data_IF_883777278929
#
_entry.id   IF_883777278929
#
_cell.length_a   1.000
_cell.length_b   1.000
_cell.length_c   1.000
_cell.angle_alpha   90.00
_cell.angle_beta   90.00
_cell.angle_gamma   90.00
#
_symmetry.space_group_name_H-M   'P 1'
#
loop_
_entity.id
_entity.type
_entity.pdbx_description
1 polymer ?
#
# COMPACT_ATOMS: atom_id res chain seq x y z
N UNK A 1 36.25 12.05 -50.67
CA UNK A 1 36.67 10.61 -49.71
C UNK A 1 36.91 11.54 -48.49
N UNK A 2 35.92 11.26 -47.02
CA UNK A 2 36.89 12.33 -45.99
C UNK A 2 37.39 10.89 -45.27
N UNK A 3 38.98 11.47 -45.08
CA UNK A 3 39.53 10.76 -44.17
C UNK A 3 39.12 10.73 -42.86
N UNK A 4 38.29 9.55 -42.24
CA UNK A 4 37.98 9.68 -40.51
C UNK A 4 39.03 9.53 -40.12
N UNK A 5 39.23 10.31 -38.57
CA UNK A 5 40.61 10.44 -37.97
C UNK A 5 40.51 9.29 -36.58
N UNK A 6 41.46 8.89 -36.55
CA UNK A 6 42.17 7.55 -35.55
C UNK A 6 40.98 7.22 -34.86
N UNK A 7 40.53 8.67 -33.90
CA UNK A 7 39.84 8.58 -33.31
C UNK A 7 38.39 7.53 -33.62
N UNK A 8 37.81 8.03 -34.58
CA UNK A 8 36.61 8.18 -35.19
C UNK A 8 36.46 6.67 -35.23
N UNK A 9 37.84 6.20 -35.54
CA UNK A 9 37.56 4.63 -36.26
C UNK A 9 37.77 3.71 -35.00
N UNK A 10 38.69 3.95 -33.98
CA UNK A 10 38.27 3.86 -32.35
C UNK A 10 37.31 3.36 -32.09
N UNK A 11 36.14 4.66 -32.41
CA UNK A 11 35.00 4.60 -31.34
C UNK A 11 34.03 3.70 -32.41
N UNK A 12 34.31 3.54 -33.65
CA UNK A 12 33.14 3.26 -34.46
C UNK A 12 33.81 1.47 -34.30
N UNK A 13 34.76 0.99 -33.86
CA UNK A 13 35.44 -0.52 -33.81
C UNK A 13 34.97 -0.90 -32.56
N UNK A 14 35.02 -0.30 -31.33
CA UNK A 14 34.63 -0.46 -30.25
C UNK A 14 33.13 -0.70 -30.02
N UNK A 15 32.28 0.07 -30.74
CA UNK A 15 30.49 0.09 -31.08
C UNK A 15 30.56 -1.30 -31.25
N UNK A 16 31.21 -1.51 -32.60
CA UNK A 16 31.13 -2.80 -33.06
C UNK A 16 31.05 -4.08 -32.43
N UNK A 17 32.37 -3.90 -31.74
CA UNK A 17 32.57 -4.74 -30.89
C UNK A 17 31.68 -5.03 -29.67
N UNK A 18 31.22 -3.71 -28.74
CA UNK A 18 29.90 -3.54 -28.10
C UNK A 18 28.72 -4.29 -28.71
N UNK A 19 28.22 -4.09 -29.51
CA UNK A 19 27.08 -4.50 -30.33
C UNK A 19 27.22 -6.22 -30.46
N UNK A 20 28.54 -6.70 -31.01
CA UNK A 20 28.95 -8.02 -31.25
C UNK A 20 28.98 -9.01 -29.96
N UNK A 21 29.22 -8.52 -29.21
CA UNK A 21 29.81 -8.92 -27.59
C UNK A 21 27.85 -9.28 -26.79
N UNK A 22 27.35 -7.76 -27.31
CA UNK A 22 25.78 -7.97 -26.53
C UNK A 22 24.96 -9.15 -27.71
N UNK A 23 25.09 -9.09 -29.43
CA UNK A 23 24.58 -10.01 -29.74
C UNK A 23 24.78 -11.44 -29.45
N UNK A 24 25.98 -11.68 -29.23
CA UNK A 24 26.96 -12.73 -28.85
C UNK A 24 26.13 -13.31 -27.65
N UNK A 25 25.83 -12.37 -26.44
CA UNK A 25 25.36 -12.79 -25.26
C UNK A 25 24.16 -12.91 -25.33
N UNK A 26 22.75 -12.58 -26.38
CA UNK A 26 21.61 -12.55 -26.58
C UNK A 26 21.14 -13.48 -27.63
N UNK A 27 22.32 -14.48 -28.54
CA UNK A 27 21.79 -15.45 -29.32
C UNK A 27 22.50 -16.86 -28.30
N UNK A 28 22.92 -15.99 -26.88
CA UNK A 28 23.81 -17.43 -26.40
C UNK A 28 25.12 -18.52 -27.11
N UNK A 29 25.83 -17.68 -27.78
CA UNK A 29 26.69 -18.73 -28.13
C UNK A 29 28.25 -18.36 -26.97
N UNK A 30 28.16 -17.89 -26.06
CA UNK A 30 29.48 -17.41 -25.22
C UNK A 30 28.74 -18.21 -24.03
N UNK A 31 29.66 -19.53 -23.23
CA UNK A 31 29.05 -20.42 -22.24
C UNK A 31 29.50 -19.58 -21.12
N UNK A 32 28.63 -19.23 -20.02
CA UNK A 32 29.42 -18.81 -18.54
C UNK A 32 29.29 -17.72 -18.21
N UNK A 33 28.20 -16.44 -19.23
CA UNK A 33 27.73 -15.15 -18.81
C UNK A 33 26.32 -15.10 -18.87
N UNK A 34 25.49 -16.61 -18.64
CA UNK A 34 23.71 -16.15 -18.81
C UNK A 34 23.90 -16.32 -17.10
N UNK A 35 23.11 -15.76 -16.28
CA UNK A 35 22.24 -15.79 -15.04
C UNK A 35 21.22 -16.41 -15.48
N UNK A 36 21.71 -18.26 -15.52
CA UNK A 36 20.29 -19.04 -15.80
C UNK A 36 19.45 -18.74 -14.72
N UNK A 37 18.22 -17.86 -15.60
CA UNK A 37 16.86 -18.38 -14.64
C UNK A 37 16.19 -18.97 -15.15
N UNK A 38 16.58 -20.36 -16.18
CA UNK A 38 15.86 -21.39 -16.37
C UNK A 38 16.83 -22.81 -15.72
N UNK A 39 17.05 -22.41 -14.70
CA UNK A 39 17.41 -23.53 -13.82
C UNK A 39 15.90 -24.31 -13.25
N UNK A 40 15.77 -25.48 -13.05
CA UNK A 40 14.77 -25.68 -12.47
C UNK A 40 14.44 -25.36 -11.06
N UNK A 41 13.62 -25.30 -10.60
CA UNK A 41 13.35 -24.06 -9.17
C UNK A 41 12.02 -24.86 -8.91
N UNK A 42 11.82 -25.28 -7.61
CA UNK A 42 10.20 -25.83 -6.73
C UNK A 42 10.24 -24.23 -5.72
N UNK A 43 9.09 -22.91 -6.28
CA UNK A 43 9.20 -21.93 -5.34
C UNK A 43 7.81 -22.46 -4.65
N UNK A 44 7.49 -21.76 -3.03
CA UNK A 44 6.48 -21.64 -2.58
C UNK A 44 6.67 -20.32 -2.31
N UNK A 45 5.13 -19.91 -2.42
CA UNK A 45 4.78 -18.34 -2.79
C UNK A 45 3.75 -18.48 -1.68
N UNK A 46 4.01 -17.67 -0.96
CA UNK A 46 2.54 -17.30 0.31
C UNK A 46 1.89 -15.90 -0.27
N UNK A 47 0.66 -15.52 0.11
CA UNK A 47 -0.26 -14.82 -0.38
C UNK A 47 -1.51 -14.87 0.40
N UNK A 48 -2.38 -13.87 -0.17
CA UNK A 48 -3.58 -13.48 0.97
C UNK A 48 -5.19 -13.87 0.22
N UNK A 49 -4.67 -13.69 -1.18
CA UNK A 49 -6.26 -13.49 -2.18
C UNK A 49 -5.94 -15.22 -2.79
N UNK A 50 -7.35 -15.81 -3.05
CA UNK A 50 -7.50 -16.91 -3.52
C UNK A 50 -6.89 -17.30 -4.99
N UNK A 51 -6.30 -18.26 -4.73
CA UNK A 51 -5.21 -19.14 -5.98
C UNK A 51 -5.71 -18.62 -7.47
N UNK A 52 -6.99 -18.56 -7.62
CA UNK A 52 -7.30 -18.24 -8.92
C UNK A 52 -7.05 -16.91 -9.56
N UNK A 53 -6.74 -16.05 -8.20
CA UNK A 53 -6.21 -14.93 -8.79
C UNK A 53 -4.72 -14.90 -9.52
N UNK A 54 -4.15 -15.84 -8.90
CA UNK A 54 -2.92 -15.93 -9.18
C UNK A 54 -2.81 -16.91 -10.40
N UNK A 55 -3.05 -17.79 -10.69
CA UNK A 55 -3.48 -19.04 -11.71
C UNK A 55 -2.84 -18.58 -13.26
N UNK A 56 -3.34 -17.71 -13.86
CA UNK A 56 -3.32 -17.50 -15.05
C UNK A 56 -1.98 -16.62 -15.36
N UNK A 57 -1.48 -15.84 -14.33
CA UNK A 57 -0.58 -14.94 -13.87
C UNK A 57 1.01 -15.93 -14.10
N UNK A 58 1.03 -16.59 -12.97
CA UNK A 58 1.71 -17.96 -13.06
C UNK A 58 1.54 -18.69 -13.90
N UNK A 59 0.83 -19.42 -14.80
CA UNK A 59 0.90 -19.77 -16.04
C UNK A 59 1.65 -18.84 -17.39
N UNK A 60 1.50 -17.66 -17.69
CA UNK A 60 2.30 -16.96 -18.24
C UNK A 60 3.85 -16.79 -17.98
N UNK A 61 4.26 -17.24 -16.32
CA UNK A 61 5.59 -17.03 -16.15
C UNK A 61 5.94 -18.27 -16.70
N UNK A 62 5.39 -19.29 -16.60
CA UNK A 62 5.75 -20.63 -17.01
C UNK A 62 5.83 -20.37 -18.45
N UNK A 63 5.29 -20.28 -19.19
CA UNK A 63 6.10 -20.01 -20.71
C UNK A 63 7.07 -20.11 -21.06
N UNK A 64 8.08 -18.85 -20.62
CA UNK A 64 9.19 -19.04 -20.47
C UNK A 64 9.92 -19.20 -19.68
N UNK A 65 9.46 -19.84 -18.59
CA UNK A 65 10.32 -21.09 -17.17
C UNK A 65 9.86 -21.77 -16.89
N UNK A 66 9.53 -23.05 -18.38
CA UNK A 66 9.07 -24.05 -18.23
C UNK A 66 9.93 -25.23 -16.80
N UNK A 67 10.66 -24.72 -16.23
CA UNK A 67 11.46 -25.82 -15.35
C UNK A 67 11.07 -25.30 -13.89
N UNK A 68 10.63 -24.17 -13.86
CA UNK A 68 10.02 -23.27 -12.74
C UNK A 68 8.86 -23.95 -12.61
N UNK A 69 8.88 -24.95 -11.32
CA UNK A 69 7.25 -24.68 -10.31
C UNK A 69 6.99 -24.09 -9.29
N UNK A 70 5.44 -23.61 -9.40
CA UNK A 70 5.45 -22.22 -8.38
C UNK A 70 4.24 -23.04 -7.20
N UNK A 71 4.29 -23.33 -6.01
CA UNK A 71 3.15 -23.60 -4.99
C UNK A 71 2.98 -22.93 -4.50
N UNK A 72 1.70 -22.25 -4.51
CA UNK A 72 0.85 -21.24 -3.86
C UNK A 72 0.09 -21.86 -2.71
N UNK A 73 0.32 -20.55 -1.49
CA UNK A 73 -0.50 -20.76 -0.28
C UNK A 73 -0.85 -19.78 0.14
N UNK A 74 -2.30 -19.62 0.34
CA UNK A 74 -3.10 -18.85 0.97
C UNK A 74 -2.98 -18.23 2.40
N UNK A 75 -2.31 -17.31 2.86
CA UNK A 75 -2.00 -17.08 4.59
C UNK A 75 -3.32 -16.00 4.53
N UNK A 76 -3.58 -16.35 6.42
CA UNK A 76 -4.22 -15.64 6.79
C UNK A 76 -3.76 -14.11 7.39
N UNK A 77 -3.90 -13.19 6.72
CA UNK A 77 -3.09 -11.58 7.09
C UNK A 77 -2.84 -11.66 8.75
N UNK A 78 -3.61 -11.93 9.44
CA UNK A 78 -3.88 -11.77 11.24
C UNK A 78 -2.74 -12.91 11.43
N UNK A 79 -2.58 -13.85 10.92
CA UNK A 79 -1.49 -14.69 11.82
C UNK A 79 0.21 -15.16 10.76
N UNK A 80 -0.04 -14.36 10.04
CA UNK A 80 1.29 -14.32 8.68
C UNK A 80 2.48 -13.89 9.59
N UNK A 81 2.51 -13.32 10.52
CA UNK A 81 3.52 -12.72 11.29
C UNK A 81 4.23 -14.10 11.99
N UNK A 82 3.19 -14.17 12.91
CA UNK A 82 3.46 -15.79 13.38
C UNK A 82 4.05 -17.39 12.37
N UNK A 83 2.77 -17.51 11.69
CA UNK A 83 3.46 -18.36 10.67
C UNK A 83 4.55 -18.02 9.90
N UNK A 84 5.25 -17.19 9.25
CA UNK A 84 6.50 -16.53 9.05
C UNK A 84 7.69 -17.12 9.89
N UNK A 85 7.67 -16.72 11.62
CA UNK A 85 8.53 -16.94 12.23
C UNK A 85 8.92 -18.05 12.30
N UNK A 86 7.86 -18.81 12.52
CA UNK A 86 7.60 -20.80 12.95
C UNK A 86 8.22 -21.32 11.06
N UNK A 87 7.76 -20.88 10.33
CA UNK A 87 8.55 -21.55 8.80
C UNK A 87 9.75 -21.10 8.92
N UNK A 88 10.63 -20.08 9.55
CA UNK A 88 11.81 -19.77 9.08
C UNK A 88 12.65 -20.44 10.50
N UNK A 89 12.05 -20.70 11.67
CA UNK A 89 12.54 -21.63 12.88
C UNK A 89 12.72 -23.14 12.47
N UNK A 90 11.51 -23.47 12.01
CA UNK A 90 11.51 -25.03 11.43
C UNK A 90 12.53 -25.26 10.08
N UNK A 91 12.95 -23.94 9.23
CA UNK A 91 13.82 -24.34 8.57
C UNK A 91 13.28 -24.44 6.85
N UNK A 92 11.81 -24.70 6.93
CA UNK A 92 11.01 -24.74 6.24
C UNK A 92 10.34 -23.28 5.62
N UNK A 93 11.59 -22.46 5.47
CA UNK A 93 11.13 -21.07 4.94
C UNK A 93 10.27 -20.62 3.75
N UNK A 94 9.03 -20.05 3.31
CA UNK A 94 8.94 -20.11 1.63
C UNK A 94 9.67 -19.20 1.41
N UNK A 95 10.10 -19.52 -0.34
CA UNK A 95 10.56 -18.25 -1.45
C UNK A 95 10.17 -17.18 -1.52
N UNK A 96 8.93 -16.80 -2.01
CA UNK A 96 8.65 -15.38 -1.95
C UNK A 96 6.84 -15.70 -0.68
N UNK A 97 7.12 -13.95 -0.34
CA UNK A 97 6.20 -13.72 0.35
C UNK A 97 5.66 -12.36 0.07
N UNK A 98 3.86 -12.49 0.25
CA UNK A 98 3.48 -11.15 -0.10
C UNK A 98 3.58 -10.58 1.90
N UNK A 99 3.79 -9.59 1.62
CA UNK A 99 3.81 -8.65 3.14
C UNK A 99 3.43 -7.54 3.44
N UNK A 100 2.81 -6.73 4.16
CA UNK A 100 2.04 -5.64 4.56
C UNK A 100 3.21 -4.56 4.95
N UNK A 101 3.39 -3.71 4.86
CA UNK A 101 4.72 -2.62 5.27
C UNK A 101 5.02 -2.55 6.36
N UNK A 102 3.94 -3.21 7.90
CA UNK A 102 4.44 -3.22 8.76
C UNK A 102 5.23 -3.94 9.12
N UNK A 103 4.84 -5.29 8.81
CA UNK A 103 5.38 -6.52 9.01
C UNK A 103 6.55 -6.83 8.31
N UNK A 104 6.51 -6.31 7.35
CA UNK A 104 7.98 -6.26 6.52
C UNK A 104 9.09 -5.34 7.05
N UNK A 105 8.80 -4.18 7.76
CA UNK A 105 9.55 -3.45 8.80
C UNK A 105 10.09 -4.17 9.76
N UNK A 106 9.68 -4.83 10.68
CA UNK A 106 9.50 -5.31 11.75
C UNK A 106 10.53 -6.45 11.73
N UNK A 107 10.12 -7.07 10.48
CA UNK A 107 11.03 -8.60 9.75
C UNK A 107 12.54 -8.13 9.02
N UNK A 108 12.55 -7.04 8.76
CA UNK A 108 13.24 -6.35 7.59
C UNK A 108 14.20 -7.34 7.47
N UNK A 109 15.42 -7.27 8.63
CA UNK A 109 16.85 -8.34 8.52
C UNK A 109 16.65 -9.56 7.93
N UNK A 110 15.80 -10.47 7.82
CA UNK A 110 15.36 -11.60 7.38
C UNK A 110 15.74 -11.89 5.95
N UNK A 111 15.21 -10.55 4.95
CA UNK A 111 14.93 -10.72 4.15
C UNK A 111 16.11 -10.29 2.82
N UNK A 112 16.62 -11.33 1.91
CA UNK A 112 17.53 -11.11 0.90
C UNK A 112 17.05 -9.54 0.09
N UNK A 113 18.45 -9.09 -0.82
CA UNK A 113 17.94 -7.93 -1.69
C UNK A 113 17.95 -8.95 -2.75
N UNK A 114 17.34 -7.69 -3.51
CA UNK A 114 17.30 -8.76 -4.65
C UNK A 114 18.96 -8.15 -6.02
N UNK A 115 18.96 -9.02 -6.85
CA UNK A 115 20.21 -8.94 -7.69
C UNK A 115 19.93 -7.43 -8.35
N UNK A 116 20.75 -6.57 -8.79
CA UNK A 116 21.35 -5.55 -9.05
C UNK A 116 21.01 -5.95 -10.76
N UNK A 117 21.35 -6.67 -11.60
CA UNK A 117 20.98 -7.15 -12.88
C UNK A 117 19.50 -7.39 -13.01
N UNK A 118 18.85 -7.92 -12.15
CA UNK A 118 17.08 -7.79 -11.81
C UNK A 118 16.49 -6.66 -11.61
N UNK A 119 16.64 -6.35 -10.44
CA UNK A 119 16.14 -4.78 -10.05
C UNK A 119 16.80 -3.93 -9.48
N UNK A 120 16.93 -2.51 -9.92
CA UNK A 120 17.30 -1.33 -9.31
C UNK A 120 16.74 -0.17 -8.83
N UNK A 121 17.23 0.82 -7.95
CA UNK A 121 16.87 1.39 -7.29
C UNK A 121 15.93 2.27 -8.17
N UNK A 122 16.76 2.85 -9.29
CA UNK A 122 16.25 3.47 -10.15
C UNK A 122 14.85 2.94 -11.14
N UNK A 123 15.29 1.66 -11.54
CA UNK A 123 13.40 1.22 -11.40
C UNK A 123 12.12 1.28 -10.97
N UNK A 124 12.95 1.13 -9.38
CA UNK A 124 11.78 1.49 -8.78
C UNK A 124 11.17 2.56 -8.74
N UNK A 125 11.89 3.88 -8.60
CA UNK A 125 11.86 5.05 -8.07
C UNK A 125 11.08 5.85 -9.22
N UNK A 126 11.74 5.46 -10.66
CA UNK A 126 10.77 5.96 -11.71
C UNK A 126 9.24 5.30 -11.92
N UNK A 127 9.08 4.09 -11.86
CA UNK A 127 7.85 3.32 -12.20
C UNK A 127 6.93 3.39 -11.05
N UNK A 128 7.14 3.60 -9.84
CA UNK A 128 6.41 3.60 -9.10
C UNK A 128 6.14 5.12 -8.26
N UNK A 129 4.69 4.79 -7.20
CA UNK A 129 4.20 6.24 -6.42
C UNK A 129 5.87 6.03 -5.49
N UNK A 130 5.67 7.50 -4.33
CA UNK A 130 6.93 7.54 -3.97
C UNK A 130 7.16 7.26 -2.54
N UNK A 131 5.78 6.39 -2.34
CA UNK A 131 5.82 5.36 -0.59
C UNK A 131 6.37 3.95 -1.45
N UNK A 132 6.61 3.63 -2.68
CA UNK A 132 7.14 2.46 -2.75
C UNK A 132 9.13 2.45 -1.98
N UNK A 133 9.69 3.63 -2.18
CA UNK A 133 10.76 4.04 -1.40
C UNK A 133 11.18 3.36 -0.27
N UNK A 134 9.96 2.93 0.70
CA UNK A 134 10.21 1.85 1.78
C UNK A 134 11.15 0.90 1.70
N UNK A 135 10.98 0.18 0.34
CA UNK A 135 11.52 -0.85 0.00
C UNK A 135 13.12 -1.28 -0.34
N UNK A 136 13.73 0.12 -0.05
CA UNK A 136 15.33 0.59 -0.42
C UNK A 136 16.07 0.25 0.69
N UNK A 137 16.99 -0.49 0.74
CA UNK A 137 18.00 -0.45 1.82
C UNK A 137 18.85 0.89 2.26
N UNK A 138 19.54 1.20 3.18
CA UNK A 138 20.58 2.10 3.06
C UNK A 138 21.48 1.91 2.33
N UNK A 139 21.86 0.49 1.72
CA UNK A 139 23.60 0.64 0.50
C UNK A 139 22.26 0.73 -0.53
N UNK A 140 20.95 1.12 -0.75
CA UNK A 140 20.19 1.41 -2.23
C UNK A 140 19.95 -0.22 -2.88
N UNK A 141 19.73 -0.74 -1.98
CA UNK A 141 19.44 -2.50 -2.96
C UNK A 141 18.28 -2.71 -2.34
N UNK A 142 16.97 -3.31 -3.14
CA UNK A 142 15.57 -3.79 -3.31
C UNK A 142 15.73 -4.81 -2.23
N UNK A 143 15.07 -4.38 -0.99
CA UNK A 143 14.65 -5.67 -0.02
C UNK A 143 13.21 -6.42 -0.64
N UNK A 144 12.69 -5.30 -1.23
CA UNK A 144 11.33 -6.03 -1.60
C UNK A 144 10.69 -5.17 -3.03
N UNK A 145 9.60 -6.01 -3.47
CA UNK A 145 9.28 -5.18 -4.24
C UNK A 145 7.88 -4.55 -4.06
N UNK A 146 7.17 -3.81 -4.11
CA UNK A 146 5.88 -3.21 -4.08
C UNK A 146 4.66 -3.49 -4.77
N UNK A 147 3.83 -4.53 -4.68
CA UNK A 147 2.74 -5.09 -5.23
C UNK A 147 1.22 -4.42 -5.62
N UNK A 148 0.95 -3.94 -4.93
CA UNK A 148 -0.28 -2.90 -4.63
C UNK A 148 -0.06 -2.26 -3.26
N UNK A 149 -1.23 -1.47 -3.20
CA UNK A 149 -1.39 -0.38 -2.20
C UNK A 149 -3.06 -1.24 -1.63
N UNK A 150 -3.33 -0.58 -0.38
CA UNK A 150 -4.88 -0.61 -0.06
C UNK A 150 -4.51 0.60 0.91
N UNK A 151 -5.65 1.44 0.25
CA UNK A 151 -5.64 3.17 0.71
C UNK A 151 -6.64 3.11 1.94
N UNK A 152 -6.08 3.96 3.05
CA UNK A 152 -7.42 4.19 4.11
C UNK A 152 -8.31 4.86 3.13
N UNK A 153 -9.54 4.93 3.13
CA UNK A 153 -10.56 5.83 2.56
C UNK A 153 -11.42 6.48 3.43
N UNK A 154 -12.63 7.11 3.41
CA UNK A 154 -13.97 7.36 3.70
C UNK A 154 -14.87 6.94 2.90
N UNK A 155 -15.61 5.67 4.01
CA UNK A 155 -16.98 5.64 3.34
C UNK A 155 -17.87 6.35 4.20
N UNK A 156 -19.02 6.66 2.94
CA UNK A 156 -19.97 7.60 3.76
C UNK A 156 -21.53 6.84 3.67
N UNK A 157 -22.77 7.46 4.36
CA UNK A 157 -23.97 6.49 4.28
C UNK A 157 -24.26 8.36 3.79
N UNK A 158 -24.95 7.35 2.77
CA UNK A 158 -25.59 8.39 1.98
C UNK A 158 -27.26 8.84 2.35
N UNK A 159 -28.23 8.08 2.87
CA UNK A 159 -28.58 8.40 3.77
C UNK A 159 -28.80 9.04 4.94
N UNK A 160 -28.25 8.97 5.49
CA UNK A 160 -27.76 9.91 6.80
C UNK A 160 -26.94 11.27 6.37
N UNK A 161 -26.39 10.66 5.31
CA UNK A 161 -25.71 12.52 4.86
C UNK A 161 -27.05 13.18 4.22
N UNK A 162 -28.01 12.98 3.74
CA UNK A 162 -29.24 13.30 3.08
C UNK A 162 -30.41 13.35 4.24
N UNK A 163 -30.69 12.78 5.39
CA UNK A 163 -31.34 13.44 6.49
C UNK A 163 -31.03 14.45 6.96
N UNK A 164 -29.46 14.85 6.84
CA UNK A 164 -29.03 15.73 7.62
C UNK A 164 -28.58 17.56 6.35
N UNK A 165 -28.87 17.06 5.45
CA UNK A 165 -28.59 18.07 4.16
C UNK A 165 -27.39 17.73 3.93
N UNK A 166 -26.41 16.82 4.21
CA UNK A 166 -25.29 17.18 3.44
C UNK A 166 -25.46 16.38 2.37
N UNK A 167 -24.65 17.20 0.96
CA UNK A 167 -24.72 16.68 0.05
C UNK A 167 -23.45 16.51 -0.82
N UNK A 168 -22.58 16.50 -0.27
CA UNK A 168 -21.08 15.78 -0.26
C UNK A 168 -19.96 15.52 0.70
N UNK A 169 -19.32 14.72 0.50
CA UNK A 169 -18.03 14.39 1.41
C UNK A 169 -17.58 14.75 1.65
N UNK A 170 -16.97 15.03 3.46
CA UNK A 170 -15.96 16.11 3.86
C UNK A 170 -14.41 16.11 3.30
N UNK A 171 -14.44 17.17 2.39
CA UNK A 171 -12.78 17.39 1.92
C UNK A 171 -12.12 17.40 2.85
N UNK A 172 -12.05 18.33 4.36
CA UNK A 172 -11.18 18.75 5.19
C UNK A 172 -11.80 18.39 6.43
N UNK A 173 -10.61 18.04 7.49
CA UNK A 173 -11.04 17.34 8.47
C UNK A 173 -11.57 18.68 9.61
N UNK A 174 -12.18 19.65 9.60
CA UNK A 174 -13.24 20.37 9.70
C UNK A 174 -14.73 20.16 9.09
N UNK A 175 -14.48 19.90 8.28
CA UNK A 175 -16.74 19.18 7.37
C UNK A 175 -16.24 18.13 7.83
N UNK A 176 -15.07 17.38 8.33
CA UNK A 176 -15.78 16.21 8.82
C UNK A 176 -15.78 16.09 10.43
N UNK A 177 -16.17 16.99 10.94
CA UNK A 177 -16.13 17.21 12.18
C UNK A 177 -17.59 18.02 12.18
N UNK A 178 -17.68 18.96 11.24
CA UNK A 178 -19.29 19.25 11.27
C UNK A 178 -20.56 17.92 10.72
N UNK A 179 -19.84 17.38 10.18
CA UNK A 179 -20.64 16.02 9.51
C UNK A 179 -20.93 15.17 10.76
N UNK A 180 -20.08 14.82 11.31
CA UNK A 180 -19.93 13.91 12.76
C UNK A 180 -20.91 14.45 13.67
N UNK A 181 -20.94 15.96 13.62
CA UNK A 181 -21.72 16.24 15.07
C UNK A 181 -23.68 16.62 14.12
N UNK A 182 -23.33 16.42 13.42
CA UNK A 182 -24.58 17.00 12.36
C UNK A 182 -25.48 15.48 12.79
N UNK A 183 -24.24 14.49 11.98
CA UNK A 183 -24.81 13.19 12.05
C UNK A 183 -25.38 12.29 13.23
N UNK A 184 -24.39 12.87 14.09
CA UNK A 184 -24.57 12.03 15.58
C UNK A 184 -26.00 12.16 16.20
N UNK A 185 -26.52 10.95 16.33
CA UNK A 185 -27.81 11.21 17.82
C UNK A 185 -27.54 10.20 19.05
N UNK A 186 -28.05 10.44 19.35
CA UNK A 186 -28.26 10.27 21.24
C UNK A 186 -30.07 10.13 21.55
N UNK A 187 -29.49 8.99 22.59
CA UNK A 187 -31.01 8.90 23.31
C UNK A 187 -31.10 9.69 24.48
N UNK A 188 -32.21 9.79 25.20
CA UNK A 188 -32.58 10.14 26.54
C UNK A 188 -31.69 9.85 27.44
N UNK A 189 -30.71 8.83 27.59
CA UNK A 189 -29.74 8.23 28.45
C UNK A 189 -28.37 8.83 27.63
N UNK A 190 -28.29 9.73 26.56
CA UNK A 190 -26.96 9.93 26.14
C UNK A 190 -26.37 9.29 25.65
N UNK A 191 -26.76 7.56 25.50
CA UNK A 191 -26.42 6.84 24.45
C UNK A 191 -26.78 6.79 22.68
N UNK A 192 -25.20 6.95 22.37
CA UNK A 192 -25.17 7.05 20.77
C UNK A 192 -26.39 6.15 20.40
N UNK A 193 -27.41 6.05 19.23
CA UNK A 193 -28.25 5.86 18.74
C UNK A 193 -27.95 5.44 17.12
N UNK A 194 -27.30 6.86 16.61
CA UNK A 194 -26.41 6.71 14.91
C UNK A 194 -25.47 7.63 15.36
N UNK A 195 -24.48 6.87 14.84
CA UNK A 195 -22.80 7.79 14.69
C UNK A 195 -22.66 8.10 14.22
N UNK A 196 -22.15 9.31 14.03
CA UNK A 196 -21.69 10.65 12.99
C UNK A 196 -19.87 9.99 12.36
N UNK A 197 -19.38 9.28 13.27
CA UNK A 197 -17.76 9.21 12.98
C UNK A 197 -17.34 8.17 13.85
N UNK A 198 -16.75 7.37 13.42
CA UNK A 198 -15.80 5.87 14.03
C UNK A 198 -14.62 6.19 14.09
N UNK A 199 -14.35 7.37 15.29
CA UNK A 199 -12.95 8.33 15.67
C UNK A 199 -12.79 8.09 16.93
N UNK A 200 -11.54 8.44 17.60
CA UNK A 200 -11.02 8.10 18.97
C UNK A 200 -11.37 7.75 20.15
N UNK A 201 -10.30 6.25 19.53
CA UNK A 201 -10.27 5.31 20.36
C UNK A 201 -9.76 3.78 19.70
N UNK A 202 -9.24 2.64 19.86
CA UNK A 202 -8.61 1.81 19.22
C UNK A 202 -9.69 0.57 19.80
N UNK A 203 -10.62 0.56 20.81
CA UNK A 203 -10.99 -0.84 21.04
C UNK A 203 -11.70 -1.26 20.14
N UNK A 204 -12.40 -0.58 19.36
CA UNK A 204 -13.42 -1.07 18.68
C UNK A 204 -13.42 -0.42 16.94
N UNK A 205 -12.12 0.53 16.54
CA UNK A 205 -11.54 0.43 15.46
C UNK A 205 -10.75 0.35 15.37
N UNK A 206 -10.54 -1.19 14.07
CA UNK A 206 -9.55 -1.64 13.84
C UNK A 206 -8.22 -0.75 13.41
N UNK A 207 -8.98 0.36 12.41
CA UNK A 207 -7.78 1.21 11.62
C UNK A 207 -7.32 1.89 12.56
N UNK A 208 -7.69 2.62 13.24
CA UNK A 208 -7.40 3.81 14.89
C UNK A 208 -6.04 4.11 14.62
N UNK A 209 -4.92 3.02 14.58
CA UNK A 209 -3.47 3.19 14.58
C UNK A 209 -3.55 3.76 13.30
N UNK A 210 -3.37 3.81 12.04
CA UNK A 210 -3.59 3.94 11.00
C UNK A 210 -4.26 5.15 10.55
N UNK A 211 -5.04 5.86 11.38
CA UNK A 211 -5.94 6.70 11.23
C UNK A 211 -5.36 7.97 11.62
N UNK A 212 -4.55 7.56 13.82
CA UNK A 212 -3.76 8.75 14.02
C UNK A 212 -3.16 8.64 13.50
N UNK A 213 -1.94 7.98 13.04
CA UNK A 213 -0.71 8.23 11.98
C UNK A 213 -0.53 9.09 10.94
N UNK A 214 -2.12 8.56 10.12
CA UNK A 214 -2.31 9.68 9.05
C UNK A 214 -2.65 11.04 9.60
N UNK A 215 -3.12 11.53 10.59
CA UNK A 215 -3.63 12.77 11.12
C UNK A 215 -2.03 13.50 11.46
N UNK A 216 -1.24 12.54 12.60
CA UNK A 216 -0.20 12.81 12.56
C UNK A 216 0.80 13.63 11.32
N UNK A 217 0.47 12.79 10.34
CA UNK A 217 2.03 12.78 9.33
C UNK A 217 0.95 14.29 8.65
N UNK A 218 -0.30 14.40 8.48
CA UNK A 218 -1.04 15.68 7.70
C UNK A 218 -0.79 16.61 8.67
N UNK A 219 -1.12 16.80 10.13
CA UNK A 219 -0.46 18.24 10.48
C UNK A 219 1.15 18.29 10.46
N UNK A 220 2.11 17.54 9.60
CA UNK A 220 3.12 17.62 9.65
C UNK A 220 4.28 17.53 11.16
N UNK A 221 4.21 16.28 11.44
CA UNK A 221 4.70 15.91 12.30
C UNK A 221 5.37 14.91 11.66
N UNK A 222 6.78 14.69 12.04
CA UNK A 222 7.79 13.81 11.87
C UNK A 222 7.80 13.25 13.27
N UNK A 223 7.52 11.70 12.71
CA UNK A 223 7.56 10.46 13.50
C UNK A 223 9.03 10.30 13.78
N UNK A 224 9.27 9.88 12.75
CA UNK A 224 10.76 10.18 12.73
C UNK A 224 11.72 11.13 12.04
N UNK A 225 12.87 11.53 11.87
CA UNK A 225 13.90 12.04 11.94
C UNK A 225 14.84 11.63 10.30
N UNK A 226 15.31 12.15 9.82
CA UNK A 226 16.28 11.74 8.45
C UNK A 226 17.21 11.25 9.11
N UNK A 227 17.85 11.16 10.38
CA UNK A 227 18.44 9.70 10.92
C UNK A 227 18.05 8.74 11.93
N UNK A 228 16.81 8.50 11.45
CA UNK A 228 16.13 7.25 12.03
C UNK A 228 15.94 7.20 13.75
N UNK A 229 16.01 8.88 13.97
CA UNK A 229 15.53 9.48 15.66
C UNK A 229 13.85 9.40 15.57
N UNK A 230 13.21 8.85 16.53
CA UNK A 230 12.36 8.77 16.84
C UNK A 230 11.98 10.44 17.29
N UNK A 231 11.15 11.58 16.59
CA UNK A 231 11.02 12.98 17.03
C UNK A 231 9.33 13.21 16.88
N UNK A 232 8.14 11.98 17.01
CA UNK A 232 6.91 12.37 17.63
C UNK A 232 6.67 13.52 18.84
N UNK A 233 5.91 14.44 18.93
CA UNK A 233 5.74 15.68 19.54
C UNK A 233 6.66 16.34 19.59
N UNK A 234 8.00 16.13 18.74
CA UNK A 234 8.77 18.03 18.80
C UNK A 234 8.00 19.24 18.50
N UNK A 235 7.87 19.98 18.86
CA UNK A 235 7.39 21.32 18.68
C UNK A 235 7.93 21.58 17.00
N UNK A 236 6.90 21.75 16.17
CA UNK A 236 7.73 22.33 14.88
C UNK A 236 7.55 24.42 15.00
N UNK A 237 8.39 25.07 14.67
CA UNK A 237 8.08 26.63 14.85
C UNK A 237 7.36 27.11 13.47
N UNK A 238 6.05 27.45 13.29
CA UNK A 238 5.77 28.03 12.40
C UNK A 238 5.36 29.54 12.33
N UNK A 239 6.32 29.91 11.95
CA UNK A 239 6.37 31.81 11.86
C UNK A 239 7.35 31.80 13.07
N UNK A 240 6.39 33.19 14.15
CA UNK A 240 6.64 33.12 15.87
C UNK A 240 6.05 32.29 16.61
N UNK A 241 5.16 31.48 16.12
CA UNK A 241 4.31 30.05 17.22
C UNK A 241 4.94 28.88 16.93
N UNK A 242 5.81 28.32 17.90
CA UNK A 242 5.47 26.80 18.39
C UNK A 242 4.31 26.25 18.40
N UNK A 243 4.29 24.90 17.63
CA UNK A 243 2.98 24.52 17.27
C UNK A 243 3.98 23.23 17.38
N UNK A 244 2.85 22.26 18.42
CA UNK A 244 2.72 20.85 18.93
C UNK A 244 1.90 19.91 17.86
N UNK A 245 2.24 19.91 16.83
CA UNK A 245 1.42 18.91 15.76
C UNK A 245 0.85 17.38 16.13
N UNK A 246 1.39 16.82 16.86
CA UNK A 246 1.21 15.31 17.81
C UNK A 246 0.00 15.88 18.34
N UNK A 247 0.45 16.71 19.56
CA UNK A 247 -0.61 17.09 20.44
C UNK A 247 -2.22 17.53 20.24
N UNK A 248 -2.49 18.70 18.76
CA UNK A 248 -3.19 18.78 18.33
C UNK A 248 -3.74 17.83 17.56
N UNK A 249 -2.98 16.54 17.03
CA UNK A 249 -3.78 15.49 16.21
C UNK A 249 -4.78 14.43 17.29
N UNK A 250 -3.65 14.30 18.12
CA UNK A 250 -4.35 13.39 19.06
C UNK A 250 -5.44 13.75 20.06
N UNK A 251 -5.66 14.95 20.13
CA UNK A 251 -6.45 15.88 20.58
C UNK A 251 -7.45 15.97 20.00
N UNK A 252 -7.82 16.07 18.86
CA UNK A 252 -8.49 16.13 17.75
C UNK A 252 -9.40 14.61 17.58
N UNK A 253 -8.60 13.55 17.66
CA UNK A 253 -8.63 12.39 17.27
C UNK A 253 -9.47 11.80 18.98
N UNK A 254 -8.77 12.26 20.01
CA UNK A 254 -9.52 11.60 21.04
C UNK A 254 -11.12 11.83 21.35
N UNK A 255 -11.07 13.72 21.25
CA UNK A 255 -12.38 14.61 21.04
C UNK A 255 -13.45 13.89 20.73
N UNK A 256 -13.71 12.89 19.94
CA UNK A 256 -14.72 12.06 19.20
C UNK A 256 -15.16 11.15 20.10
N UNK A 257 -14.48 10.49 20.97
CA UNK A 257 -15.00 9.95 22.22
C UNK A 257 -14.84 9.93 23.73
N UNK A 258 -14.97 11.47 23.78
CA UNK A 258 -14.61 12.15 24.90
C UNK A 258 -16.45 12.74 25.31
N UNK A 259 -16.88 12.05 26.26
CA UNK A 259 -18.31 12.42 26.53
C UNK A 259 -18.56 13.98 27.05
N UNK A 260 -17.76 14.74 27.10
CA UNK A 260 -17.59 15.89 27.38
C UNK A 260 -17.48 16.64 26.67
N UNK A 261 -17.60 16.45 25.37
CA UNK A 261 -17.12 17.13 23.88
C UNK A 261 -18.53 17.14 23.34
N UNK A 262 -18.73 18.19 22.55
CA UNK A 262 -19.71 18.30 22.01
C UNK A 262 -19.71 17.45 20.47
N UNK A 263 -18.25 17.42 20.37
CA UNK A 263 -17.88 16.23 19.27
C UNK A 263 -17.84 15.01 19.49
N UNK A 264 -18.25 14.34 20.01
CA UNK A 264 -18.65 12.87 20.48
C UNK A 264 -19.42 12.15 20.03
N UNK A 265 -19.15 11.58 19.06
CA UNK A 265 -19.77 10.46 18.05
C UNK A 265 -19.24 9.17 18.24
N UNK A 266 -17.91 8.37 19.11
CA UNK A 266 -17.90 6.97 19.62
C UNK A 266 -17.75 6.81 20.65
N UNK A 267 -18.11 5.68 21.27
CA UNK A 267 -18.02 5.16 22.65
C UNK A 267 -18.05 3.58 22.44
N UNK A 268 -17.09 2.98 23.48
CA UNK A 268 -16.64 1.30 23.56
C UNK A 268 -17.68 0.63 23.58
N UNK A 269 -19.50 1.20 23.87
CA UNK A 269 -20.11 0.51 23.62
C UNK A 269 -20.50 0.13 22.66
N UNK A 270 -20.55 0.72 21.58
CA UNK A 270 -21.02 0.30 19.75
C UNK A 270 -20.06 -0.83 19.56
N UNK A 271 -20.64 -1.62 18.41
CA UNK A 271 -19.84 -2.82 17.78
C UNK A 271 -18.80 -1.88 17.23
N UNK A 272 -18.19 -3.03 16.56
CA UNK A 272 -16.82 -2.69 15.83
C UNK A 272 -17.54 -1.80 14.18
N UNK A 273 -16.82 -1.02 14.07
CA UNK A 273 -16.81 0.53 13.25
C UNK A 273 -17.55 0.02 12.15
N UNK A 274 -16.99 -1.02 10.97
CA UNK A 274 -17.58 -1.69 9.44
C UNK A 274 -18.56 -2.17 10.05
N UNK A 275 -19.03 -3.05 11.11
CA UNK A 275 -20.14 -3.75 11.79
C UNK A 275 -20.96 -2.63 11.66
N UNK A 276 -20.83 -1.90 12.53
CA UNK A 276 -21.80 -0.31 12.83
C UNK A 276 -22.73 0.27 11.17
N UNK A 277 -21.06 0.48 10.47
CA UNK A 277 -21.35 0.99 9.05
C UNK A 277 -22.36 0.15 8.17
N UNK A 278 -22.42 -0.97 7.97
CA UNK A 278 -22.86 -2.36 7.38
C UNK A 278 -24.08 -2.22 7.82
N UNK A 279 -24.34 -2.14 8.98
CA UNK A 279 -25.73 -1.94 9.75
C UNK A 279 -26.29 -0.58 9.31
N UNK A 280 -25.99 0.50 8.74
CA UNK A 280 -26.38 1.48 8.25
C UNK A 280 -26.57 2.42 9.57
N UNK A 281 -25.65 2.20 10.47
CA UNK A 281 -25.78 3.17 11.73
C UNK A 281 -24.82 3.97 12.18
N UNK A 282 -23.65 4.28 11.12
CA UNK A 282 -22.90 5.05 10.88
C UNK A 282 -22.88 5.78 9.84
N UNK A 283 -22.41 7.00 9.97
CA UNK A 283 -22.36 8.05 8.61
C UNK A 283 -21.04 7.90 8.44
N UNK A 284 -20.15 8.18 9.15
CA UNK A 284 -18.92 8.57 8.47
C UNK A 284 -17.80 7.26 8.98
N UNK A 285 -17.20 6.22 8.09
CA UNK A 285 -16.52 4.89 8.43
C UNK A 285 -15.31 5.35 7.62
N UNK A 286 -14.21 5.04 8.44
CA UNK A 286 -12.66 5.24 7.82
C UNK A 286 -12.04 3.64 7.95
N UNK A 287 -12.12 3.28 6.55
CA UNK A 287 -11.58 1.98 6.36
C UNK A 287 -10.80 1.57 5.00
N UNK A 288 -10.24 0.29 4.94
CA UNK A 288 -9.37 0.65 3.78
C UNK A 288 -10.34 0.04 2.65
N UNK A 289 -9.61 0.14 1.39
CA UNK A 289 -10.69 0.29 -0.03
C UNK A 289 -10.80 -1.03 -0.19
N UNK A 290 -10.37 -1.88 0.52
CA UNK A 290 -10.74 -3.49 0.00
C UNK A 290 -11.83 -3.77 1.26
N UNK A 291 -12.52 -2.81 2.17
CA UNK A 291 -13.67 -3.30 2.92
C UNK A 291 -14.46 -2.91 1.77
N UNK A 292 -14.49 -2.30 0.86
CA UNK A 292 -15.98 -1.93 -0.50
C UNK A 292 -16.52 -3.44 -0.39
N UNK A 293 -15.57 -4.18 -1.00
CA UNK A 293 -16.90 -5.54 -1.59
C UNK A 293 -17.37 -6.29 -0.76
N UNK A 294 -17.15 -6.22 0.48
CA UNK A 294 -17.50 -6.92 1.97
C UNK A 294 -18.25 -6.05 2.54
N UNK A 295 -18.58 -5.25 2.30
CA UNK A 295 -19.69 -3.92 2.96
C UNK A 295 -20.63 -4.50 1.19
N UNK A 296 -20.81 -4.24 0.25
CA UNK A 296 -21.55 -4.53 -0.49
C UNK A 296 -21.92 -6.03 -0.54
N UNK A 297 -21.34 -7.30 -0.38
CA UNK A 297 -22.18 -8.70 -0.16
C UNK A 297 -22.99 -8.52 0.87
N UNK A 298 -22.29 -7.64 2.46
CA UNK A 298 -22.98 -8.29 3.86
C UNK A 298 -24.30 -6.94 3.81
N UNK A 299 -24.19 -5.93 3.22
CA UNK A 299 -25.41 -5.14 2.82
C UNK A 299 -25.36 -4.58 1.99
N UNK A 300 -26.47 -5.58 1.08
CA UNK A 300 -26.67 -5.23 -0.66
C UNK A 300 -27.77 -3.52 -0.51
N UNK A 301 -28.25 -3.52 0.46
CA UNK A 301 -29.29 -2.03 0.49
C UNK A 301 -28.66 -0.78 1.06
N UNK A 302 -27.41 -0.86 1.74
CA UNK A 302 -26.49 -0.19 2.03
C UNK A 302 -26.39 1.07 1.06
N UNK A 303 -26.98 2.42 0.97
CA UNK A 303 -26.52 3.47 0.03
C UNK A 303 -25.43 4.09 0.82
N UNK A 304 -24.11 4.11 0.17
CA UNK A 304 -22.92 4.56 0.85
C UNK A 304 -22.09 4.96 -0.62
N UNK A 305 -21.09 5.51 0.01
CA UNK A 305 -20.06 6.72 -1.20
C UNK A 305 -18.94 6.20 -0.60
N UNK A 306 -17.82 6.17 -1.41
CA UNK A 306 -15.98 5.94 -0.58
C UNK A 306 -15.90 7.34 -1.58
N UNK A 307 -14.92 7.80 -1.19
CA UNK A 307 -14.24 8.97 -1.14
C UNK A 307 -12.37 9.37 -0.34
N UNK A 308 -11.67 10.02 -1.04
CA UNK A 308 -10.05 10.67 -0.45
C UNK A 308 -11.08 10.57 1.02
N UNK A 309 -9.47 10.43 2.06
CA UNK A 309 -9.52 10.94 3.54
C UNK A 309 -9.89 12.57 3.37
N UNK A 310 -9.97 13.42 4.23
CA UNK A 310 -10.25 14.77 4.53
C UNK A 310 -8.41 15.27 4.91
N UNK A 311 -8.39 16.38 3.87
CA UNK A 311 -7.41 17.01 4.57
C UNK A 311 -6.95 18.05 5.39
N UNK A 312 -6.12 18.57 5.66
CA UNK A 312 -6.13 19.97 6.74
C UNK A 312 -6.40 20.88 5.51
N UNK A 313 -6.69 22.09 5.52
CA UNK A 313 -7.20 23.23 4.97
C UNK A 313 -6.15 23.99 4.90
N UNK A 314 -5.58 23.96 3.53
CA UNK A 314 -4.28 24.81 2.74
C UNK A 314 -3.33 24.46 2.64
N UNK A 315 -3.81 22.14 3.16
CA UNK A 315 -2.17 21.69 2.99
C UNK A 315 -1.40 21.55 1.22
N UNK A 316 -0.26 22.14 0.89
CA UNK A 316 0.31 22.20 0.21
C UNK A 316 0.83 20.83 -0.50
N UNK A 317 0.95 19.50 0.45
CA UNK A 317 0.89 18.66 -0.15
C UNK A 317 -0.07 17.35 0.71
N UNK A 318 -0.99 17.33 -0.08
CA UNK A 318 -2.21 15.92 0.94
C UNK A 318 -1.48 14.51 1.55
N UNK A 319 -1.40 13.76 1.72
CA UNK A 319 -0.90 12.99 2.35
C UNK A 319 -2.21 11.85 2.66
N UNK A 320 -2.02 10.66 2.16
CA UNK A 320 -3.05 9.14 2.83
C UNK A 320 -2.79 8.83 3.12
N UNK A 321 -2.86 7.94 4.27
CA UNK A 321 -2.57 6.60 4.82
C UNK A 321 -3.26 5.57 3.94
N UNK A 322 -2.24 4.22 4.40
CA UNK A 322 -2.53 3.38 3.69
C UNK A 322 -1.94 1.67 3.65
N UNK A 323 -1.57 0.89 3.44
CA UNK A 323 -0.73 -0.29 3.77
C UNK A 323 -0.71 -0.77 2.25
N UNK A 324 1.23 -0.99 2.26
CA UNK A 324 1.77 -1.02 1.09
C UNK A 324 2.25 -2.78 0.80
N UNK A 325 1.38 -2.97 0.09
CA UNK A 325 1.45 -4.85 0.20
C UNK A 325 2.99 -5.10 -1.11
N UNK A 326 4.22 -5.94 -0.30
CA UNK A 326 5.29 -6.16 -1.08
C UNK A 326 5.61 -7.52 -1.12
N UNK A 327 5.98 -7.78 -2.58
CA UNK A 327 6.91 -9.28 -2.24
C UNK A 327 8.58 -9.29 -2.08
N UNK A 328 8.55 -10.42 -1.40
CA UNK A 328 10.00 -10.24 -0.49
C UNK A 328 10.62 -11.42 -0.45
N UNK A 329 12.15 -11.98 -0.68
CA UNK A 329 12.59 -13.65 -0.89
C UNK A 329 12.87 -13.37 0.70
N UNK A 330 12.98 -14.35 1.60
CA UNK A 330 13.89 -14.81 2.62
C UNK A 330 14.82 -14.79 2.39
N UNK A 331 16.00 -14.68 3.31
CA UNK A 331 17.23 -14.97 3.32
C UNK A 331 17.55 -16.44 3.28
N UNK A 332 16.85 -17.39 3.88
CA UNK A 332 16.60 -18.79 4.35
C UNK A 332 15.97 -19.66 2.29
N UNK A 333 15.47 -18.75 1.88
CA UNK A 333 14.98 -19.28 0.60
C UNK A 333 16.53 -19.95 -0.06
N UNK A 334 16.59 -20.93 -0.69
CA UNK A 334 17.06 -21.99 -1.13
C UNK A 334 17.29 -21.23 -2.86
N UNK A 335 16.07 -20.78 -3.50
CA UNK A 335 15.92 -20.57 -5.03
C UNK A 335 16.16 -18.80 -5.15
N UNK A 336 16.36 -18.34 -4.64
CA UNK A 336 16.29 -16.88 -4.18
C UNK A 336 16.72 -16.01 -5.50
N UNK A 337 17.21 -16.60 -6.64
CA UNK A 337 17.31 -15.90 -8.05
C UNK A 337 16.37 -16.19 -8.45
N UNK A 338 15.59 -17.22 -9.06
CA UNK A 338 14.13 -17.47 -9.63
C UNK A 338 13.25 -16.98 -8.96
N UNK A 339 13.27 -16.62 -7.50
CA UNK A 339 12.35 -15.94 -7.12
C UNK A 339 12.18 -14.73 -6.78
N UNK A 340 13.29 -14.01 -7.18
CA UNK A 340 13.52 -12.21 -7.50
C UNK A 340 12.78 -12.45 -9.03
N UNK A 341 13.68 -13.55 -9.88
CA UNK A 341 12.83 -13.35 -11.11
C UNK A 341 11.23 -13.16 -11.14
N UNK A 342 10.83 -14.04 -10.56
CA UNK A 342 9.25 -14.21 -10.22
C UNK A 342 8.93 -13.03 -9.89
N UNK A 343 9.36 -12.49 -9.03
CA UNK A 343 8.70 -11.23 -8.24
C UNK A 343 9.44 -9.81 -9.49
N UNK A 344 10.07 -9.81 -10.34
CA UNK A 344 10.41 -9.01 -11.61
C UNK A 344 9.38 -9.19 -12.33
N UNK A 345 8.70 -10.29 -12.81
CA UNK A 345 7.93 -10.75 -13.45
C UNK A 345 6.79 -9.93 -13.05
N UNK A 346 6.13 -10.58 -11.63
CA UNK A 346 4.62 -9.45 -11.29
C UNK A 346 4.56 -8.61 -10.73
N UNK A 347 5.66 -7.71 -11.04
CA UNK A 347 5.90 -6.62 -10.60
C UNK A 347 6.12 -5.72 -12.02
N UNK A 348 5.98 -6.17 -13.15
CA UNK A 348 6.16 -5.56 -14.01
C UNK A 348 4.77 -4.81 -14.62
N UNK A 349 4.46 -3.97 -15.54
CA UNK A 349 3.40 -3.19 -15.50
C UNK A 349 2.02 -3.64 -16.20
N UNK A 350 2.19 -4.32 -17.08
CA UNK A 350 1.07 -5.68 -17.45
C UNK A 350 0.98 -6.00 -16.32
N UNK A 351 1.28 -7.28 -15.86
CA UNK A 351 0.94 -8.24 -15.10
C UNK A 351 0.49 -7.55 -13.56
N UNK A 352 1.13 -6.18 -12.91
CA UNK A 352 0.89 -5.57 -12.16
C UNK A 352 -0.66 -4.94 -12.09
N UNK A 353 -0.86 -4.53 -13.47
CA UNK A 353 -2.04 -3.93 -13.88
C UNK A 353 -3.25 -5.48 -13.62
N UNK A 354 -2.85 -6.03 -14.28
CA UNK A 354 -3.71 -7.71 -14.34
C UNK A 354 -4.24 -8.07 -12.94
N UNK A 355 -2.91 -7.74 -12.55
CA UNK A 355 -3.20 -8.18 -10.89
C UNK A 355 -3.84 -7.54 -9.64
N UNK A 356 -3.89 -6.09 -10.50
CA UNK A 356 -4.96 -5.01 -9.73
C UNK A 356 -6.14 -5.35 -9.84
N UNK A 357 -6.63 -5.27 -11.50
CA UNK A 357 -7.96 -5.56 -12.20
C UNK A 357 -8.49 -6.54 -11.41
N UNK A 358 -7.49 -7.72 -10.78
CA UNK A 358 -8.45 -9.11 -10.22
C UNK A 358 -8.65 -8.81 -9.24
N UNK A 359 -8.16 -8.01 -8.26
CA UNK A 359 -8.36 -7.53 -6.99
C UNK A 359 -9.14 -6.85 -6.79
N UNK A 360 -10.21 -6.18 -7.67
CA UNK A 360 -10.55 -4.86 -7.59
C UNK A 360 -10.29 -3.55 -7.18
N UNK A 361 -8.62 -3.49 -7.09
CA UNK A 361 -7.55 -2.30 -6.99
C UNK A 361 -7.50 -1.30 -7.79
N UNK A 362 -6.31 -0.84 -7.67
CA UNK A 362 -5.38 0.01 -8.63
C UNK A 362 -4.03 -0.62 -8.38
N UNK A 363 -3.38 -0.49 -9.74
CA UNK A 363 -2.14 -0.83 -9.62
C UNK A 363 -1.03 0.26 -9.16
N UNK A 364 -0.21 -0.01 -8.31
CA UNK A 364 0.95 1.03 -7.87
C UNK A 364 1.72 1.35 -8.67
N UNK A 365 2.25 1.13 -10.01
CA UNK A 365 2.86 0.96 -10.93
C UNK A 365 2.18 2.46 -11.98
N UNK A 366 3.28 3.49 -12.39
CA UNK A 366 2.57 4.68 -12.13
C UNK A 366 2.00 4.76 -14.29
N UNK A 367 2.44 4.03 -14.49
CA UNK A 367 1.92 3.83 -16.42
C UNK A 367 0.16 3.14 -16.11
N UNK A 368 0.78 2.81 -15.19
CA UNK A 368 -1.19 1.53 -15.18
C UNK A 368 -1.87 2.74 -14.31
N UNK A 369 -1.79 3.79 -13.83
CA UNK A 369 -3.10 4.83 -13.49
C UNK A 369 -3.68 5.23 -14.13
N UNK A 370 -3.22 5.52 -15.04
CA UNK A 370 -3.92 6.66 -16.08
C UNK A 370 -5.55 6.22 -16.64
N UNK A 371 -5.42 4.31 -16.81
CA UNK A 371 -6.99 3.49 -17.29
C UNK A 371 -7.68 4.01 -16.14
N UNK A 372 -8.13 4.04 -15.14
CA UNK A 372 -9.14 4.21 -14.43
C UNK A 372 -9.91 5.55 -13.72
N UNK A 373 -10.17 6.29 -14.71
CA UNK A 373 -10.69 7.86 -14.50
C UNK A 373 -11.96 7.39 -14.73
N UNK A 374 -12.68 6.36 -15.24
CA UNK A 374 -13.94 5.56 -15.31
C UNK A 374 -14.83 5.11 -14.18
N UNK A 375 -14.10 4.52 -13.75
CA UNK A 375 -14.68 3.63 -12.10
C UNK A 375 -14.42 4.65 -10.76
N UNK A 376 -15.86 4.67 -10.22
CA UNK A 376 -16.09 5.58 -9.03
C UNK A 376 -15.07 5.00 -8.06
N UNK A 377 -15.25 3.84 -7.60
CA UNK A 377 -13.67 3.58 -6.75
C UNK A 377 -12.85 4.02 -7.60
N UNK A 378 -12.00 3.18 -8.16
CA UNK A 378 -10.85 3.13 -8.84
C UNK A 378 -10.27 4.78 -9.33
N UNK A 379 -11.40 5.75 -9.35
CA UNK A 379 -11.08 7.30 -9.74
C UNK A 379 -10.44 7.76 -8.54
N UNK A 380 -11.14 6.93 -7.11
CA UNK A 380 -10.73 7.49 -5.63
C UNK A 380 -8.94 7.01 -5.28
N UNK A 381 -9.10 5.70 -5.70
CA UNK A 381 -7.82 5.44 -5.57
C UNK A 381 -6.88 6.21 -6.74
N UNK A 382 -7.22 6.39 -7.92
CA UNK A 382 -6.12 7.37 -8.54
C UNK A 382 -6.35 8.92 -8.27
N UNK A 383 -6.69 9.75 -7.67
CA UNK A 383 -6.79 11.01 -6.86
C UNK A 383 -6.00 10.34 -5.73
N UNK A 384 -5.85 9.66 -4.91
CA UNK A 384 -4.99 9.15 -3.71
C UNK A 384 -3.00 9.01 -4.16
N UNK A 385 -3.25 8.40 -5.11
CA UNK A 385 -2.03 7.79 -5.86
C UNK A 385 -1.27 8.95 -7.06
N UNK A 386 -2.19 9.75 -7.87
CA UNK A 386 -1.85 10.87 -8.47
C UNK A 386 -1.61 12.09 -7.86
N UNK A 387 -1.76 12.32 -6.95
CA UNK A 387 -1.47 13.70 -6.13
C UNK A 387 0.09 14.11 -5.95
N UNK A 388 0.41 14.43 -6.99
CA UNK A 388 1.48 15.41 -7.93
C UNK A 388 2.22 16.71 -6.43
#
# INVERSE_FOLDING_TARGET
MSNFNFLQIGIIVGAIIFVSVAVLILTGILPGLRTDSNEAANLTFWGFHDEEVYREIFGKYKEDHSKVSIKYEKKNPETLGRDFIDALASGNAPDIVLMPSDLFFKEFGKFSSAPADILTENYLTKNYIPAASIYIDSQKNIAGMPFYADALVLYFNNDLFARKFITVPPKTWDEFLEAAQKITEKDETGRITISGAAMGRSVNIKNSSLILTTLLLQSGDKIISNNGIATLGSSIRSGNVDVRPAESSLRFFSDFANPQKTTESWSSALPEAKELFIGGKLGMYIGLISDYQEIRRKNAHLSFGVSPLPQLKGSARPINGGILYGLVVPKLSKSQMQAWSLIAFLTNPEISALFAERISNVSIVRSALTSYQKDSIKSVLDKITNNK
#
